data_IF_906395348998
#
_entry.id   IF_906395348998
#
_cell.length_a   1.000
_cell.length_b   1.000
_cell.length_c   1.000
_cell.angle_alpha   90.00
_cell.angle_beta   90.00
_cell.angle_gamma   90.00
#
_symmetry.space_group_name_H-M   'P 1'
#
loop_
_entity.id
_entity.type
_entity.pdbx_description
1 polymer ?
#
# COMPACT_ATOMS: atom_id res chain seq x y z
N UNK A 1 -3.93 29.03 -55.30
CA UNK A 1 -2.35 29.06 -55.54
C UNK A 1 -1.77 29.70 -54.31
N UNK A 2 -0.48 29.40 -53.79
CA UNK A 2 -0.37 29.70 -52.43
C UNK A 2 -0.21 31.17 -52.79
N UNK A 3 0.46 32.00 -51.41
CA UNK A 3 1.20 33.21 -51.10
C UNK A 3 0.74 33.65 -49.59
N UNK A 4 1.13 33.31 -48.63
CA UNK A 4 2.03 33.63 -47.02
C UNK A 4 2.34 35.00 -47.05
N UNK A 5 1.93 36.15 -46.30
CA UNK A 5 2.83 37.37 -46.46
C UNK A 5 2.97 37.63 -45.03
N UNK A 6 3.53 37.56 -43.69
CA UNK A 6 3.30 38.33 -42.79
C UNK A 6 3.83 39.72 -42.52
N UNK A 7 3.03 40.44 -42.00
CA UNK A 7 3.32 41.80 -41.45
C UNK A 7 3.25 42.22 -39.85
N UNK A 8 3.63 41.81 -39.07
CA UNK A 8 4.15 42.05 -37.77
C UNK A 8 3.83 43.50 -37.52
N UNK A 9 2.91 44.45 -36.50
CA UNK A 9 3.16 45.60 -35.63
C UNK A 9 2.28 45.34 -34.43
N UNK A 10 3.28 45.32 -33.40
CA UNK A 10 3.25 46.14 -31.88
C UNK A 10 2.13 47.08 -31.46
N UNK A 11 1.34 46.28 -30.62
CA UNK A 11 0.59 46.71 -29.68
C UNK A 11 1.32 46.20 -28.49
N UNK A 12 2.15 47.20 -28.00
CA UNK A 12 2.34 47.59 -26.69
C UNK A 12 2.28 48.46 -26.18
N UNK A 13 1.91 48.16 -24.79
CA UNK A 13 1.26 48.97 -23.89
C UNK A 13 -0.44 49.00 -23.69
N UNK A 14 -0.58 47.69 -22.52
CA UNK A 14 -1.69 48.02 -21.65
C UNK A 14 -1.28 47.23 -20.36
N UNK A 15 -0.72 46.01 -20.17
CA UNK A 15 -0.66 45.50 -18.96
C UNK A 15 0.38 46.48 -17.81
N UNK A 16 -0.61 47.10 -17.40
CA UNK A 16 -0.57 47.93 -16.04
C UNK A 16 0.01 46.80 -14.47
N UNK A 17 1.02 46.93 -14.57
CA UNK A 17 1.54 45.94 -12.87
C UNK A 17 0.06 45.68 -12.18
N UNK A 18 -0.03 44.32 -12.07
CA UNK A 18 -0.43 43.91 -10.93
C UNK A 18 0.19 43.51 -10.28
N UNK A 19 1.43 43.67 -9.95
CA UNK A 19 2.33 43.00 -8.73
C UNK A 19 1.30 42.88 -7.50
N UNK A 20 0.80 41.40 -7.86
CA UNK A 20 0.31 40.98 -6.49
C UNK A 20 1.22 40.69 -5.75
N UNK A 21 1.87 41.75 -4.53
CA UNK A 21 2.59 41.60 -3.40
C UNK A 21 2.30 40.63 -2.59
N UNK A 22 3.24 39.34 -3.33
CA UNK A 22 3.59 38.10 -2.27
C UNK A 22 4.06 38.71 -0.56
N UNK A 23 2.95 38.69 -0.45
CA UNK A 23 2.89 38.80 1.48
C UNK A 23 3.86 38.05 2.15
N UNK A 24 4.79 38.19 2.37
CA UNK A 24 6.07 38.06 2.99
C UNK A 24 5.99 37.20 4.24
N UNK A 25 4.25 37.04 4.97
CA UNK A 25 4.45 36.09 6.39
C UNK A 25 2.75 35.56 6.29
N UNK A 26 2.15 35.38 4.98
CA UNK A 26 0.75 34.85 5.23
C UNK A 26 0.78 32.88 5.24
N UNK A 27 1.27 32.76 4.42
CA UNK A 27 1.13 30.87 3.87
C UNK A 27 2.34 30.50 4.36
N UNK A 28 2.44 30.00 5.58
CA UNK A 28 3.75 28.95 5.82
C UNK A 28 2.41 27.53 5.34
N UNK A 29 2.65 26.43 4.60
CA UNK A 29 1.95 25.81 4.23
C UNK A 29 2.43 25.13 6.10
N UNK A 30 1.42 24.11 6.58
CA UNK A 30 1.82 23.44 7.84
C UNK A 30 2.38 22.96 7.67
N UNK A 31 3.54 22.74 8.68
CA UNK A 31 4.63 22.02 8.99
C UNK A 31 4.33 20.71 9.34
N UNK A 32 4.19 19.89 8.14
CA UNK A 32 3.81 18.45 8.71
C UNK A 32 4.97 17.92 9.19
N UNK A 33 4.37 17.16 10.42
CA UNK A 33 5.38 16.20 11.61
C UNK A 33 5.62 14.85 10.52
N UNK A 34 7.15 14.70 10.81
CA UNK A 34 7.70 13.64 10.06
C UNK A 34 6.80 12.59 9.79
N UNK A 35 6.04 11.99 11.53
CA UNK A 35 4.81 10.89 11.18
C UNK A 35 4.01 10.92 9.66
N UNK A 36 3.29 12.64 10.27
CA UNK A 36 2.71 13.05 9.08
C UNK A 36 2.46 12.81 7.61
N UNK A 37 4.32 13.12 7.07
CA UNK A 37 4.72 12.64 5.57
C UNK A 37 5.04 11.29 5.24
N UNK A 38 5.63 10.49 6.30
CA UNK A 38 5.98 9.32 6.62
C UNK A 38 4.92 8.58 5.96
N UNK A 39 3.19 9.00 7.06
CA UNK A 39 2.10 8.17 6.57
C UNK A 39 1.02 8.66 5.01
N UNK A 40 2.02 9.44 4.96
CA UNK A 40 1.25 10.17 3.31
C UNK A 40 1.46 8.86 2.74
N UNK A 41 3.06 8.65 2.35
CA UNK A 41 3.53 7.99 1.53
C UNK A 41 3.32 6.07 2.02
N UNK A 42 2.71 5.85 3.17
CA UNK A 42 2.25 4.83 3.56
C UNK A 42 0.98 4.60 2.54
N UNK A 43 0.26 5.44 2.55
CA UNK A 43 -1.40 5.52 2.28
C UNK A 43 -1.00 5.14 1.08
N UNK A 44 -0.33 5.31 -0.41
CA UNK A 44 -0.03 4.41 -1.19
C UNK A 44 -0.23 3.81 -1.46
N UNK A 45 1.03 2.53 -0.48
CA UNK A 45 1.31 1.63 -0.89
C UNK A 45 -0.32 0.58 -0.01
N UNK A 46 -0.77 1.12 0.99
CA UNK A 46 -2.08 0.69 1.43
C UNK A 46 -3.08 0.79 0.60
N UNK A 47 -3.27 1.60 -0.33
CA UNK A 47 -4.53 2.01 -1.60
C UNK A 47 -4.07 0.70 -2.61
N UNK A 48 -2.76 0.53 -2.85
CA UNK A 48 -2.25 -0.28 -3.72
C UNK A 48 -2.75 -1.50 -3.14
N UNK A 49 -2.40 -2.15 -2.16
CA UNK A 49 -2.55 -3.13 -1.53
C UNK A 49 -4.32 -3.72 -1.55
N UNK A 50 -4.75 -2.82 -0.77
CA UNK A 50 -6.21 -3.03 -1.02
C UNK A 50 -6.82 -3.42 -2.32
N UNK A 51 -6.24 -2.77 -3.48
CA UNK A 51 -6.75 -2.78 -5.00
C UNK A 51 -6.34 -3.91 -5.25
N UNK A 52 -5.40 -4.57 -4.99
CA UNK A 52 -4.94 -5.68 -5.30
C UNK A 52 -5.68 -7.05 -5.18
N UNK A 53 -5.47 -6.68 -3.57
CA UNK A 53 -6.26 -7.67 -2.45
C UNK A 53 -8.18 -7.59 -2.82
N UNK A 54 -8.50 -6.90 -2.76
CA UNK A 54 -9.84 -7.04 -3.88
C UNK A 54 -10.15 -7.42 -5.16
N UNK A 55 -9.22 -7.52 -6.15
CA UNK A 55 -9.51 -7.92 -7.21
C UNK A 55 -9.31 -9.33 -7.25
N UNK A 56 -8.60 -9.97 -6.17
CA UNK A 56 -8.64 -11.16 -5.86
C UNK A 56 -7.47 -12.22 -7.05
N UNK A 57 -6.59 -11.00 -7.03
CA UNK A 57 -5.83 -11.82 -8.68
C UNK A 57 -4.24 -11.34 -8.41
N UNK A 58 -3.93 -10.83 -7.38
CA UNK A 58 -2.38 -10.49 -7.16
C UNK A 58 -2.07 -10.78 -5.70
N UNK A 59 -2.44 -11.15 -4.79
CA UNK A 59 -2.23 -11.47 -3.29
C UNK A 59 -0.66 -11.43 -3.07
N UNK A 60 0.09 -12.51 -3.97
CA UNK A 60 1.40 -11.72 -4.10
C UNK A 60 2.16 -10.36 -4.22
N UNK A 61 1.48 -9.61 -4.76
CA UNK A 61 1.45 -7.99 -4.69
C UNK A 61 1.34 -7.08 -3.56
N UNK A 62 -0.15 -7.84 -2.55
CA UNK A 62 -0.07 -7.52 -1.55
C UNK A 62 0.97 -7.61 -0.51
N UNK A 63 1.32 -9.07 -0.75
CA UNK A 63 2.64 -9.30 0.44
C UNK A 63 3.78 -8.08 -0.05
N UNK A 64 3.86 -7.81 -1.37
CA UNK A 64 5.17 -7.04 -1.75
C UNK A 64 4.79 -5.45 -0.92
N UNK A 65 4.02 -5.24 -0.93
CA UNK A 65 3.40 -3.77 -0.81
C UNK A 65 3.29 -3.78 1.14
N UNK A 66 2.71 -4.52 1.16
CA UNK A 66 2.70 -4.87 3.18
C UNK A 66 3.95 -4.89 3.40
N UNK A 67 4.79 -5.57 3.01
CA UNK A 67 6.19 -5.57 3.23
C UNK A 67 6.77 -4.27 3.24
N UNK A 68 6.77 -3.85 1.88
CA UNK A 68 7.55 -2.56 1.77
C UNK A 68 7.18 -1.63 3.15
N UNK A 69 5.51 -1.35 3.18
CA UNK A 69 5.25 -0.55 4.21
C UNK A 69 5.80 -0.78 5.62
N UNK A 70 5.86 -1.87 6.08
CA UNK A 70 6.48 -2.63 7.51
C UNK A 70 7.89 -2.04 7.15
N UNK A 71 8.73 -2.56 6.40
CA UNK A 71 9.85 -1.98 6.38
C UNK A 71 10.20 -0.91 6.13
N UNK A 72 9.45 0.56 5.89
CA UNK A 72 9.87 2.05 6.04
C UNK A 72 8.91 3.10 6.91
N UNK A 73 7.83 1.74 6.81
CA UNK A 73 7.58 3.02 7.82
C UNK A 73 6.57 2.39 9.02
N UNK A 74 7.17 1.65 10.09
CA UNK A 74 6.50 0.67 11.05
C UNK A 74 6.15 1.68 12.10
N UNK A 75 5.61 3.04 12.51
CA UNK A 75 4.79 3.31 13.17
C UNK A 75 3.61 4.08 12.29
N UNK A 76 3.52 3.38 10.76
CA UNK A 76 2.03 3.92 10.28
C UNK A 76 0.82 3.63 10.56
N UNK A 77 -0.21 4.82 10.55
CA UNK A 77 -1.59 5.33 11.98
C UNK A 77 -2.42 4.02 11.47
N UNK A 78 -1.92 3.27 10.59
CA UNK A 78 -3.33 2.09 9.77
C UNK A 78 -2.24 1.12 9.86
N UNK A 79 -1.65 0.67 10.68
CA UNK A 79 -0.89 -0.51 10.60
C UNK A 79 -0.97 -1.95 10.57
N UNK A 80 -2.88 -1.91 11.32
CA UNK A 80 -3.90 -2.80 11.87
C UNK A 80 -4.23 -3.29 10.09
N UNK A 81 -4.19 -2.47 9.13
CA UNK A 81 -4.80 -2.72 7.70
C UNK A 81 -3.78 -3.74 7.24
N UNK A 82 -1.93 -2.90 7.48
CA UNK A 82 -1.52 -3.36 6.73
C UNK A 82 -0.87 -5.08 7.45
N UNK A 83 -1.14 -5.31 8.41
CA UNK A 83 -0.58 -6.66 9.41
C UNK A 83 -2.28 -7.38 8.88
N UNK A 84 -3.25 -6.92 8.43
CA UNK A 84 -4.47 -7.55 8.16
C UNK A 84 -4.37 -8.16 6.85
N UNK A 85 -4.20 -7.41 5.67
CA UNK A 85 -3.66 -7.59 4.67
C UNK A 85 -2.68 -8.51 4.04
N UNK A 86 -1.55 -8.29 4.72
CA UNK A 86 -0.29 -9.46 5.23
C UNK A 86 -0.54 -10.85 5.55
N UNK A 87 -1.60 -10.82 6.41
CA UNK A 87 -1.67 -12.19 7.28
C UNK A 87 -2.73 -12.94 6.33
N UNK A 88 -4.23 -12.24 5.80
CA UNK A 88 -4.85 -12.56 5.35
C UNK A 88 -4.69 -13.21 4.22
N UNK A 89 -3.55 -12.48 3.16
CA UNK A 89 -3.47 -12.90 1.57
C UNK A 89 -2.17 -13.39 2.11
N UNK A 90 -1.23 -14.25 3.07
CA UNK A 90 -0.61 -15.21 3.26
C UNK A 90 -1.54 -16.33 3.74
N UNK A 91 -2.41 -16.49 3.87
CA UNK A 91 -3.84 -17.56 4.08
C UNK A 91 -4.42 -17.61 2.88
N UNK A 92 -4.56 -16.53 2.13
CA UNK A 92 -4.91 -17.37 1.16
C UNK A 92 -4.31 -17.66 -0.39
N UNK A 93 -3.26 -17.28 -0.13
CA UNK A 93 -1.56 -17.94 -0.71
C UNK A 93 -1.66 -19.54 -0.69
N UNK A 94 -1.63 -19.85 0.61
CA UNK A 94 -1.66 -20.70 1.20
C UNK A 94 -3.30 -22.05 1.19
N UNK A 95 -4.43 -21.50 0.99
CA UNK A 95 -5.39 -22.07 0.62
C UNK A 95 -5.69 -22.16 -0.76
N UNK A 96 -4.68 -21.91 -2.10
CA UNK A 96 -4.55 -21.19 -3.39
C UNK A 96 -5.81 -20.61 -3.64
N UNK A 97 -6.31 -19.57 -2.86
CA UNK A 97 -8.01 -18.68 -3.36
C UNK A 97 -7.48 -17.74 -4.40
N UNK A 98 -8.18 -17.30 -4.92
CA UNK A 98 -8.34 -16.02 -5.83
C UNK A 98 -8.16 -17.00 -7.37
N UNK A 99 -7.62 -15.77 -7.84
CA UNK A 99 -6.80 -16.24 -9.35
C UNK A 99 -5.47 -16.23 -9.74
N UNK A 100 -4.89 -16.25 -8.76
CA UNK A 100 -3.54 -16.31 -8.85
C UNK A 100 -2.89 -17.68 -8.69
N UNK A 101 -2.37 -18.02 -9.32
CA UNK A 101 -2.12 -19.50 -9.26
C UNK A 101 -0.02 -19.28 -9.01
N UNK A 102 0.05 -19.88 -8.16
CA UNK A 102 1.83 -20.00 -7.93
C UNK A 102 2.10 -21.63 -8.47
N UNK A 103 2.94 -21.29 -9.17
CA UNK A 103 3.78 -22.48 -9.46
C UNK A 103 5.13 -22.21 -8.68
N UNK A 104 5.78 -23.46 -8.22
CA UNK A 104 6.64 -23.03 -6.98
C UNK A 104 7.73 -23.45 -8.02
N UNK A 105 7.50 -24.03 -9.17
CA UNK A 105 9.07 -24.88 -10.16
C UNK A 105 9.43 -23.97 -10.88
N UNK A 106 8.72 -23.15 -11.02
CA UNK A 106 9.56 -21.59 -12.07
C UNK A 106 9.79 -20.27 -11.47
N UNK A 107 9.59 -20.49 -9.91
CA UNK A 107 10.11 -19.24 -8.76
C UNK A 107 11.60 -19.35 -8.81
N UNK A 108 12.58 -18.45 -8.78
CA UNK A 108 13.99 -18.19 -8.08
C UNK A 108 13.50 -19.10 -6.25
N UNK A 109 14.64 -19.67 -5.98
CA UNK A 109 14.84 -19.76 -4.55
C UNK A 109 14.50 -18.98 -3.54
N UNK A 110 14.63 -18.24 -3.76
CA UNK A 110 14.47 -17.09 -2.58
C UNK A 110 12.57 -16.73 -2.39
N UNK A 111 11.93 -16.72 -3.92
CA UNK A 111 10.44 -16.67 -4.03
C UNK A 111 9.67 -18.08 -3.37
N UNK A 112 10.63 -19.36 -3.88
CA UNK A 112 10.39 -20.79 -3.45
C UNK A 112 9.89 -20.65 -2.06
N UNK A 113 10.86 -20.20 -1.61
CA UNK A 113 11.00 -19.93 0.34
C UNK A 113 9.84 -19.16 0.68
N UNK A 114 9.83 -18.02 0.00
CA UNK A 114 8.77 -17.10 0.49
C UNK A 114 7.23 -17.84 0.27
N UNK A 115 6.96 -18.67 -0.56
CA UNK A 115 5.71 -18.93 -1.19
C UNK A 115 5.65 -20.21 -0.59
N UNK A 116 6.69 -21.38 0.05
CA UNK A 116 6.59 -22.25 0.41
C UNK A 116 5.31 -22.05 1.28
N UNK A 117 4.38 -23.40 1.15
CA UNK A 117 3.49 -23.70 2.26
C UNK A 117 3.37 -23.23 3.55
N UNK A 118 4.64 -23.64 4.01
CA UNK A 118 4.78 -23.29 5.67
C UNK A 118 5.38 -21.99 6.06
N UNK A 119 5.71 -21.31 5.11
CA UNK A 119 6.16 -20.25 4.85
C UNK A 119 4.85 -19.30 4.70
N UNK A 120 4.06 -19.47 4.46
CA UNK A 120 2.92 -18.69 4.15
C UNK A 120 1.63 -19.13 5.68
N UNK A 121 1.89 -20.38 6.01
CA UNK A 121 1.11 -20.61 7.32
C UNK A 121 1.50 -20.06 8.41
N UNK A 122 3.07 -19.71 8.48
CA UNK A 122 3.88 -18.92 9.60
C UNK A 122 3.61 -17.70 9.81
N UNK A 123 3.52 -17.09 8.17
CA UNK A 123 3.85 -15.54 8.11
C UNK A 123 2.26 -15.21 8.66
N UNK A 124 0.95 -15.99 7.59
CA UNK A 124 -0.23 -16.10 8.20
C UNK A 124 -0.30 -15.80 9.84
N UNK A 125 0.14 -16.70 10.41
CA UNK A 125 0.07 -16.82 11.98
C UNK A 125 0.45 -15.71 12.79
N UNK A 126 1.82 -15.23 12.07
CA UNK A 126 2.40 -13.61 12.95
C UNK A 126 1.95 -13.05 12.70
N UNK A 127 1.12 -12.38 11.47
CA UNK A 127 0.88 -11.31 11.44
C UNK A 127 -0.82 -10.83 11.92
N UNK A 128 -1.78 -11.96 12.15
CA UNK A 128 -2.53 -12.07 12.48
C UNK A 128 -2.44 -11.75 13.77
N UNK A 129 -1.89 -12.45 14.75
CA UNK A 129 -1.41 -12.68 16.07
C UNK A 129 -0.74 -11.30 16.51
N UNK A 130 0.09 -10.28 15.43
CA UNK A 130 0.45 -9.28 15.76
C UNK A 130 -0.96 -8.37 15.56
N UNK A 131 -1.52 -8.16 14.88
CA UNK A 131 -2.84 -7.37 14.75
C UNK A 131 -3.54 -7.48 15.72
N UNK A 132 -3.85 -8.18 16.42
CA UNK A 132 -4.83 -9.08 17.70
C UNK A 132 -4.05 -8.41 18.85
N UNK A 133 -2.89 -8.23 18.64
CA UNK A 133 -1.83 -7.97 20.30
C UNK A 133 -1.67 -6.54 20.45
N UNK A 134 -1.40 -5.98 19.16
CA UNK A 134 -0.83 -4.70 18.70
C UNK A 134 -2.16 -3.64 18.54
N UNK A 135 -3.11 -4.11 17.56
CA UNK A 135 -4.17 -3.33 17.62
C UNK A 135 -5.55 -4.14 18.04
N UNK A 136 -5.99 -3.84 19.35
CA UNK A 136 -6.72 -5.04 19.70
C UNK A 136 -8.42 -4.15 19.28
N UNK A 137 -8.33 -3.14 19.13
CA UNK A 137 -9.69 -2.33 18.95
C UNK A 137 -10.01 -2.43 17.12
N UNK A 138 -9.01 -3.00 16.69
CA UNK A 138 -9.47 -3.30 15.04
C UNK A 138 -10.42 -3.70 14.18
N UNK A 139 -10.91 -3.16 13.51
CA UNK A 139 -12.07 -4.00 12.95
C UNK A 139 -12.17 -5.09 12.55
N UNK A 140 -10.72 -5.69 11.91
CA UNK A 140 -10.58 -6.54 11.40
C UNK A 140 -10.20 -8.07 12.58
N UNK A 141 -10.21 -7.79 13.65
CA UNK A 141 -10.02 -8.66 14.87
C UNK A 141 -11.18 -9.83 14.74
N UNK A 142 -12.12 -10.06 14.61
CA UNK A 142 -12.97 -10.97 14.70
C UNK A 142 -12.76 -12.04 13.08
N UNK A 143 -12.15 -11.55 12.45
CA UNK A 143 -11.76 -12.00 11.14
C UNK A 143 -10.48 -12.99 11.20
N UNK A 144 -9.48 -12.40 11.84
CA UNK A 144 -8.18 -12.45 12.10
C UNK A 144 -8.35 -13.84 13.22
N UNK A 145 -9.58 -13.89 14.36
CA UNK A 145 -9.31 -14.58 15.14
C UNK A 145 -9.65 -15.95 14.81
N UNK A 146 -10.90 -15.89 13.22
CA UNK A 146 -11.28 -16.90 12.83
C UNK A 146 -10.64 -17.55 11.99
N UNK A 147 -9.25 -17.11 11.25
CA UNK A 147 -8.62 -17.48 10.21
C UNK A 147 -7.15 -18.23 11.36
N UNK A 148 -6.74 -17.83 12.55
CA UNK A 148 -6.90 -18.32 13.29
C UNK A 148 -7.05 -19.96 13.94
N UNK A 149 -7.63 -19.85 13.92
CA UNK A 149 -8.38 -20.69 14.87
C UNK A 149 -8.04 -22.01 13.47
N UNK A 150 -8.75 -21.64 12.36
CA UNK A 150 -8.57 -22.62 11.51
C UNK A 150 -7.25 -22.89 11.05
N UNK A 151 -6.39 -22.46 11.06
CA UNK A 151 -4.84 -22.78 10.81
C UNK A 151 -4.28 -23.37 12.27
N UNK A 152 -5.12 -23.59 12.99
CA UNK A 152 -4.84 -24.43 14.28
C UNK A 152 -5.90 -25.51 14.50
N UNK A 153 -6.93 -25.69 13.97
CA UNK A 153 -7.24 -26.83 13.74
C UNK A 153 -6.73 -27.86 12.64
N UNK A 154 -6.41 -26.94 11.55
CA UNK A 154 -5.66 -27.75 10.27
C UNK A 154 -4.04 -28.39 10.74
N UNK A 155 -3.88 -28.82 11.99
CA UNK A 155 -2.44 -29.21 12.57
C UNK A 155 -2.85 -31.04 12.32
N UNK A 156 -4.03 -31.82 11.80
CA UNK A 156 -3.80 -32.98 11.53
C UNK A 156 -3.89 -33.89 10.47
#
# INVERSE_FOLDING_TARGET
MKRTLLVFSFVILLFSLSAFAQTKDGNKEPELSLDQVLDIDANHNLDVAWQAFKSRKAYKAVLMRTDETMAAHPTFSKMDEILYLAGVSSYYLLEGKGKQKIDLSVLSEEEQKRYAPEKLKEDSVVFLKMLIGEHPESKYKKDAEKILKKLETDKN
#
